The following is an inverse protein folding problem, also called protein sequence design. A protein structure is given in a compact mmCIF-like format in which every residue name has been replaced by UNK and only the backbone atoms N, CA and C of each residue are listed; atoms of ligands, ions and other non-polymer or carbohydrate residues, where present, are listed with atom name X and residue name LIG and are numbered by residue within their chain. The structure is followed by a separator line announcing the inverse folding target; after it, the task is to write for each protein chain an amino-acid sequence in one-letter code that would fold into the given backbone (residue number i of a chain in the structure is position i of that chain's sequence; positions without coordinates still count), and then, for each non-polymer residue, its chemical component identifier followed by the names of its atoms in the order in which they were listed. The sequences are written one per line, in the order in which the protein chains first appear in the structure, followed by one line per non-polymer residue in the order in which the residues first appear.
data_IF_641302250097
#
_entry.id   IF_641302250097
#
_cell.length_a   1.000
_cell.length_b   1.000
_cell.length_c   1.000
_cell.angle_alpha   90.00
_cell.angle_beta   90.00
_cell.angle_gamma   90.00
#
_symmetry.space_group_name_H-M   'P 1'
#
loop_
_entity.id
_entity.type
_entity.pdbx_description
1 polymer ?
#
# COMPACT_ATOMS: atom_id res chain seq x y z
N UNK A 1 -17.94 3.10 3.45
CA UNK A 1 -18.67 1.64 3.11
C UNK A 1 -20.14 1.27 3.82
N UNK A 2 -20.06 2.35 5.13
CA UNK A 2 -20.98 2.47 6.02
C UNK A 2 -22.26 2.77 5.56
N UNK A 3 -21.73 4.40 4.86
CA UNK A 3 -22.90 5.04 3.85
C UNK A 3 -23.69 4.48 2.85
N UNK A 4 -22.59 3.71 2.57
CA UNK A 4 -23.55 2.26 1.43
C UNK A 4 -24.19 1.34 1.89
N UNK A 5 -24.19 1.07 3.04
CA UNK A 5 -25.13 -0.21 3.65
C UNK A 5 -26.26 0.97 4.15
N UNK A 6 -25.94 2.22 4.88
CA UNK A 6 -27.28 2.77 4.62
C UNK A 6 -28.05 3.15 4.08
N UNK A 7 -27.19 3.69 2.45
CA UNK A 7 -28.28 3.63 1.31
C UNK A 7 -28.99 2.45 0.85
N UNK A 8 -28.57 1.50 0.86
CA UNK A 8 -29.24 -0.34 0.54
C UNK A 8 -30.16 -0.19 1.24
N UNK A 9 -30.22 -0.05 2.22
CA UNK A 9 -31.69 -0.04 4.03
C UNK A 9 -32.13 1.41 3.79
N UNK A 10 -31.68 2.01 2.51
CA UNK A 10 -33.21 3.65 2.00
C UNK A 10 -32.90 4.02 3.72
N UNK A 11 -31.21 4.46 4.84
CA UNK A 11 -31.64 5.17 5.76
C UNK A 11 -30.68 6.38 5.91
N UNK A 12 -31.54 7.23 6.03
CA UNK A 12 -30.60 8.53 6.19
C UNK A 12 -30.25 9.16 7.30
N UNK A 13 -29.34 8.18 7.66
CA UNK A 13 -28.44 8.19 8.70
C UNK A 13 -27.22 9.35 8.40
N UNK A 14 -26.90 10.43 9.62
CA UNK A 14 -25.92 10.89 9.79
C UNK A 14 -24.57 10.01 10.83
N UNK A 15 -23.71 9.79 10.89
CA UNK A 15 -22.78 9.62 11.53
C UNK A 15 -22.37 10.87 12.41
N UNK A 16 -23.13 10.72 14.20
CA UNK A 16 -22.43 11.52 14.68
C UNK A 16 -21.19 11.98 15.01
N UNK A 17 -20.52 12.86 15.36
CA UNK A 17 -19.06 13.01 15.94
C UNK A 17 -18.98 12.54 17.39
N UNK A 18 -18.01 12.10 17.54
CA UNK A 18 -16.46 11.95 16.63
C UNK A 18 -16.46 10.90 15.22
N UNK A 19 -17.16 11.58 14.06
CA UNK A 19 -17.10 10.35 12.92
C UNK A 19 -15.87 10.51 12.52
N UNK A 20 -15.19 8.92 12.29
CA UNK A 20 -14.14 8.44 11.58
C UNK A 20 -13.40 9.10 10.36
N UNK A 21 -14.36 10.62 10.03
CA UNK A 21 -13.66 10.72 8.69
C UNK A 21 -12.55 11.88 9.19
N UNK A 22 -11.60 11.15 7.91
CA UNK A 22 -10.15 11.81 8.08
C UNK A 22 -9.61 12.75 6.88
N UNK A 23 -10.01 13.86 7.94
CA UNK A 23 -9.25 15.04 6.63
C UNK A 23 -7.82 14.91 6.35
N UNK A 24 -8.15 14.79 5.28
CA UNK A 24 -6.29 14.22 4.16
C UNK A 24 -5.28 15.23 4.52
N UNK A 25 -5.12 16.65 4.42
CA UNK A 25 -4.41 17.77 4.60
C UNK A 25 -3.85 17.37 6.25
N UNK A 26 -4.68 17.28 6.69
CA UNK A 26 -4.27 16.98 8.39
C UNK A 26 -3.48 15.43 8.75
N UNK A 27 -3.09 14.48 7.54
CA UNK A 27 -2.57 13.50 7.66
C UNK A 27 -1.66 12.54 7.48
N UNK A 28 -1.34 11.75 8.17
CA UNK A 28 0.42 11.53 7.76
C UNK A 28 0.26 10.47 7.01
N UNK A 29 0.62 10.32 5.71
CA UNK A 29 0.66 8.47 5.38
C UNK A 29 2.07 8.20 5.01
N UNK A 30 2.42 7.18 5.30
CA UNK A 30 3.46 6.12 5.66
C UNK A 30 3.57 5.22 4.69
N UNK A 31 4.45 5.66 3.66
CA UNK A 31 4.76 4.49 2.26
C UNK A 31 6.09 4.03 2.65
N UNK A 32 5.93 2.63 2.60
CA UNK A 32 7.16 1.45 2.40
C UNK A 32 6.91 0.92 1.44
N UNK A 33 8.68 1.53 0.98
CA UNK A 33 8.97 1.18 -0.37
C UNK A 33 8.52 2.53 -1.84
N UNK A 34 9.75 3.60 -1.55
CA UNK A 34 9.44 5.13 -2.41
C UNK A 34 10.36 4.00 -3.50
N UNK A 35 10.26 2.85 -4.43
CA UNK A 35 9.92 3.05 -6.28
C UNK A 35 9.19 3.49 -6.45
N UNK A 36 8.98 3.21 -7.86
CA UNK A 36 8.14 3.91 -9.44
C UNK A 36 6.71 3.88 -8.39
N UNK A 37 5.92 2.77 -7.79
CA UNK A 37 5.05 2.98 -7.28
C UNK A 37 4.34 4.03 -5.89
N UNK A 38 5.51 3.84 -4.85
CA UNK A 38 5.55 4.30 -3.87
C UNK A 38 5.85 6.22 -4.41
N UNK A 39 6.74 6.25 -5.45
CA UNK A 39 6.77 7.81 -5.15
C UNK A 39 5.79 8.33 -6.22
N UNK A 40 4.93 7.50 -7.58
CA UNK A 40 3.41 8.35 -7.89
C UNK A 40 2.48 8.31 -7.01
N UNK A 41 2.26 7.34 -5.67
CA UNK A 41 1.63 7.22 -4.62
C UNK A 41 1.66 8.67 -3.67
N UNK A 42 3.38 8.88 -3.46
CA UNK A 42 3.62 9.85 -2.65
C UNK A 42 3.40 11.25 -3.35
N UNK A 43 3.18 11.23 -4.72
CA UNK A 43 3.03 12.37 -5.17
C UNK A 43 1.33 12.81 -5.19
N UNK A 44 0.60 12.03 -5.52
CA UNK A 44 -0.60 11.93 -5.17
C UNK A 44 -0.92 12.42 -3.86
N UNK A 45 -0.56 12.08 -3.15
CA UNK A 45 -1.27 11.80 -1.24
C UNK A 45 -0.03 13.68 -1.17
N UNK A 46 0.46 14.44 -1.24
CA UNK A 46 1.31 15.47 -1.60
C UNK A 46 0.38 16.58 -2.46
N UNK A 47 -0.34 15.99 -3.22
CA UNK A 47 -1.22 16.53 -4.16
C UNK A 47 -2.57 16.79 -3.07
N UNK A 48 -2.89 16.10 -2.37
CA UNK A 48 -4.00 16.27 -1.76
C UNK A 48 -3.82 16.97 0.19
N UNK A 49 -2.73 17.66 0.04
CA UNK A 49 -1.99 18.11 1.44
C UNK A 49 -1.50 17.11 2.39
N UNK A 50 -1.35 16.14 1.95
CA UNK A 50 -1.02 14.82 3.00
C UNK A 50 0.53 15.05 3.55
N UNK A 51 0.72 14.98 4.88
CA UNK A 51 2.23 14.72 5.28
C UNK A 51 2.55 13.73 4.38
N UNK A 52 3.49 13.35 3.61
CA UNK A 52 4.73 11.96 3.30
C UNK A 52 6.01 11.77 3.76
N UNK A 53 5.45 10.60 4.60
CA UNK A 53 6.88 9.83 5.37
C UNK A 53 7.42 8.59 4.17
N UNK A 54 8.92 8.17 3.96
CA UNK A 54 9.24 7.45 2.97
C UNK A 54 9.73 6.48 3.95
N UNK A 55 9.73 5.03 3.69
CA UNK A 55 10.79 3.94 3.66
C UNK A 55 10.92 3.12 2.39
N UNK A 56 12.32 3.79 2.31
CA UNK A 56 13.27 2.90 1.19
C UNK A 56 14.62 1.92 1.65
N UNK A 57 14.84 0.84 1.35
CA UNK A 57 16.24 0.51 1.22
C UNK A 57 17.40 0.48 0.62
N UNK A 58 17.09 1.15 -0.55
CA UNK A 58 18.16 1.63 -1.33
C UNK A 58 18.01 2.88 -1.64
N UNK A 59 17.63 3.71 -1.52
CA UNK A 59 16.69 4.66 -1.89
C UNK A 59 17.77 5.81 -1.27
N UNK A 60 18.93 6.31 -1.44
CA UNK A 60 19.73 7.68 -0.90
C UNK A 60 19.00 8.86 -0.63
N UNK A 61 18.47 9.16 -1.81
CA UNK A 61 17.38 10.48 -2.35
C UNK A 61 16.16 11.15 -1.95
N UNK A 62 16.02 11.76 -1.21
CA UNK A 62 14.74 12.03 -0.77
C UNK A 62 14.16 13.25 -2.27
N UNK A 63 13.01 12.11 -2.61
CA UNK A 63 12.17 12.48 -3.78
C UNK A 63 11.19 13.38 -3.45
N UNK A 64 10.89 14.75 -4.25
CA UNK A 64 10.41 15.83 -4.47
C UNK A 64 9.38 15.67 -3.36
N UNK A 65 8.41 14.82 -3.37
CA UNK A 65 7.60 14.18 -3.31
C UNK A 65 7.04 13.75 -1.83
N UNK A 66 8.41 13.60 -0.97
CA UNK A 66 8.06 13.07 0.41
C UNK A 66 8.84 14.37 1.32
N UNK A 67 8.15 14.38 2.46
CA UNK A 67 8.63 14.95 3.25
C UNK A 67 9.54 14.80 3.96
N UNK A 68 9.75 13.57 4.75
CA UNK A 68 10.77 12.85 5.33
C UNK A 68 11.19 11.76 4.60
N UNK A 69 12.78 11.28 4.53
CA UNK A 69 12.75 9.73 3.95
C UNK A 69 13.32 8.95 5.19
N UNK A 70 13.70 7.78 5.64
CA UNK A 70 13.76 6.92 6.45
C UNK A 70 14.29 5.05 5.55
N UNK A 71 15.78 5.15 6.42
CA UNK A 71 15.82 3.59 6.05
C UNK A 71 14.65 2.41 7.03
N UNK A 72 14.83 1.16 6.75
CA UNK A 72 13.97 0.11 6.69
C UNK A 72 14.04 -0.01 8.86
N UNK A 73 15.30 0.22 9.35
CA UNK A 73 15.31 0.14 10.58
C UNK A 73 14.65 1.06 11.41
N UNK A 74 13.67 2.04 10.71
CA UNK A 74 13.38 3.35 11.52
C UNK A 74 11.80 2.80 11.65
N UNK A 75 10.85 1.92 10.83
CA UNK A 75 10.18 1.67 10.06
C UNK A 75 9.27 1.71 11.27
N UNK A 76 9.95 0.89 12.72
CA UNK A 76 9.02 0.66 14.08
C UNK A 76 8.72 2.17 14.37
N UNK A 77 9.78 3.18 14.04
CA UNK A 77 9.64 4.61 15.05
C UNK A 77 8.79 5.51 14.16
N UNK A 78 8.51 5.12 12.79
CA UNK A 78 7.00 5.72 12.03
C UNK A 78 5.84 5.06 11.96
N UNK A 79 5.64 3.93 12.79
CA UNK A 79 3.98 3.43 12.54
C UNK A 79 3.31 4.84 13.16
N UNK A 80 3.98 4.61 14.50
CA UNK A 80 2.92 5.42 15.21
C UNK A 80 2.45 6.92 15.22
N UNK A 81 3.31 7.51 13.86
CA UNK A 81 3.03 8.88 13.46
C UNK A 81 2.19 8.61 12.14
N UNK A 82 1.60 7.69 11.72
CA UNK A 82 1.18 7.55 10.56
C UNK A 82 -0.62 7.53 10.13
N UNK A 83 -1.16 7.70 9.88
CA UNK A 83 -2.90 7.46 9.63
C UNK A 83 -2.67 6.59 8.64
N UNK A 84 -2.01 6.58 7.46
CA UNK A 84 -2.12 5.74 6.81
C UNK A 84 -0.89 4.91 6.50
N UNK A 85 -0.86 3.85 6.02
CA UNK A 85 0.32 3.18 5.76
C UNK A 85 0.05 1.79 4.90
N UNK A 86 1.11 2.43 3.84
CA UNK A 86 1.15 2.00 2.29
C UNK A 86 2.50 0.66 1.90
N UNK A 87 1.76 -0.12 1.64
CA UNK A 87 3.41 -0.87 1.07
C UNK A 87 3.26 -1.02 -0.30
N UNK A 88 4.03 -0.59 -1.13
CA UNK A 88 4.96 -0.64 -2.22
C UNK A 88 5.85 -1.45 -2.29
N UNK A 89 6.37 -2.44 -1.48
CA UNK A 89 7.50 -3.44 -1.72
C UNK A 89 7.67 -4.29 -2.22
N UNK A 90 8.65 -4.94 -2.74
CA UNK A 90 8.43 -6.73 -3.65
C UNK A 90 8.74 -7.43 -2.30
N UNK A 91 8.23 -8.63 -2.65
CA UNK A 91 8.52 -9.83 -1.59
C UNK A 91 9.92 -10.23 -1.69
N UNK A 92 10.78 -10.53 -1.05
CA UNK A 92 11.85 -10.46 -0.74
C UNK A 92 12.47 -11.19 0.31
N UNK A 93 13.50 -12.25 0.67
CA UNK A 93 13.67 -13.14 2.02
C UNK A 93 13.29 -11.86 3.50
N UNK A 94 13.74 -10.67 3.35
CA UNK A 94 13.99 -9.48 4.34
C UNK A 94 12.68 -8.73 4.21
N UNK A 95 11.75 -8.95 3.29
CA UNK A 95 10.51 -8.51 3.72
C UNK A 95 9.11 -9.58 4.25
N UNK A 96 9.92 -10.67 3.67
CA UNK A 96 8.71 -12.06 4.52
C UNK A 96 7.81 -11.64 5.22
N UNK A 97 6.73 -11.64 5.33
CA UNK A 97 6.05 -11.49 7.57
C UNK A 97 6.21 -10.11 7.70
N UNK A 98 7.16 -9.01 7.39
CA UNK A 98 7.57 -8.17 7.61
C UNK A 98 6.40 -7.50 8.54
N UNK A 99 4.67 -7.41 8.25
CA UNK A 99 4.05 -6.60 8.46
C UNK A 99 3.16 -8.04 9.52
N UNK A 100 3.08 -7.81 10.53
CA UNK A 100 2.96 -8.96 11.79
C UNK A 100 2.32 -8.56 13.03
N UNK A 101 1.78 -9.15 13.77
CA UNK A 101 1.36 -8.32 14.84
C UNK A 101 1.88 -7.54 15.51
N UNK A 102 3.09 -7.66 15.62
CA UNK A 102 4.10 -6.56 16.48
C UNK A 102 3.80 -5.51 15.52
N UNK A 103 3.72 -5.30 14.29
CA UNK A 103 4.03 -3.67 13.33
C UNK A 103 2.51 -3.40 13.45
N UNK A 104 1.59 -3.97 13.78
CA UNK A 104 -0.25 -3.35 13.67
C UNK A 104 0.14 -2.97 15.15
N UNK A 105 0.52 -3.56 16.38
CA UNK A 105 0.34 -3.07 17.63
C UNK A 105 1.03 -1.67 17.44
N UNK A 106 1.88 -1.20 16.59
CA UNK A 106 2.58 0.13 16.90
C UNK A 106 1.89 1.06 15.76
N UNK A 107 0.86 0.07 15.10
CA UNK A 107 0.13 1.69 14.53
C UNK A 107 -1.04 2.08 15.22
N UNK A 108 -1.41 3.59 14.87
CA UNK A 108 -2.29 3.66 15.32
C UNK A 108 -3.61 3.22 15.34
N UNK A 109 -4.88 2.94 16.86
CA UNK A 109 -5.63 2.55 16.18
C UNK A 109 -6.70 3.24 15.22
N UNK A 110 -6.34 4.42 15.17
CA UNK A 110 -7.64 5.31 13.79
C UNK A 110 -6.59 5.02 12.57
N UNK A 111 -5.68 4.14 12.41
CA UNK A 111 -4.91 4.15 11.40
C UNK A 111 -5.38 3.48 10.36
N UNK A 112 -5.54 3.22 8.76
CA UNK A 112 -5.47 2.21 7.82
C UNK A 112 -4.23 2.25 7.14
N UNK A 113 -4.53 0.14 7.31
CA UNK A 113 -3.20 -0.11 6.54
C UNK A 113 -4.01 -0.43 4.57
N UNK A 114 -2.43 -0.13 3.97
CA UNK A 114 -2.99 -0.33 2.81
C UNK A 114 -1.55 -1.51 2.18
N UNK A 115 -2.42 -2.79 1.04
CA UNK A 115 -0.93 -3.10 1.06
C UNK A 115 -1.18 -3.57 -0.75
N UNK A 116 -0.44 -2.91 -2.19
CA UNK A 116 -0.67 -2.89 -2.81
C UNK A 116 0.59 -3.51 -3.59
N UNK A 117 1.77 -3.96 -2.77
CA UNK A 117 3.19 -4.27 -2.93
C UNK A 117 2.84 -6.36 -4.02
N UNK A 118 3.21 -6.59 -2.50
CA UNK A 118 2.96 -8.29 -2.65
C UNK A 118 2.55 -9.05 -1.27
N UNK A 119 1.58 -10.03 -1.49
CA UNK A 119 0.91 -10.17 -0.12
C UNK A 119 1.69 -11.28 0.76
N UNK A 120 2.45 -11.77 0.13
CA UNK A 120 3.44 -12.11 1.52
C UNK A 120 4.53 -11.02 2.35
N UNK A 121 4.50 -10.04 2.15
CA UNK A 121 5.13 -8.68 3.01
C UNK A 121 3.48 -8.61 4.17
N UNK A 122 2.98 -9.65 4.42
CA UNK A 122 2.14 -9.40 5.12
C UNK A 122 1.44 -10.70 5.93
N UNK A 123 1.28 -10.72 7.12
CA UNK A 123 0.99 -11.70 7.78
C UNK A 123 -0.77 -11.48 8.01
N UNK A 124 -1.62 -12.13 7.35
CA UNK A 124 -3.17 -11.59 6.80
C UNK A 124 -3.75 -12.27 8.00
N UNK A 125 -3.45 -13.51 9.12
CA UNK A 125 -4.20 -13.97 10.27
C UNK A 125 -3.63 -12.79 11.45
N UNK A 126 -2.55 -12.11 11.27
CA UNK A 126 -2.08 -11.21 12.45
C UNK A 126 -3.37 -10.24 11.72
N UNK A 127 -2.93 -9.59 10.50
CA UNK A 127 -3.88 -8.68 10.46
C UNK A 127 -5.49 -8.85 10.85
N UNK A 128 -6.06 -9.79 10.25
CA UNK A 128 -7.58 -10.27 10.67
C UNK A 128 -7.71 -9.43 12.43
N UNK A 129 -6.36 -10.32 13.05
CA UNK A 129 -6.97 -10.14 14.41
C UNK A 129 -6.62 -8.44 14.91
N UNK A 130 -5.78 -7.88 14.14
CA UNK A 130 -5.42 -6.47 14.44
C UNK A 130 -6.94 -5.53 14.11
N UNK A 131 -7.65 -5.79 12.86
CA UNK A 131 -8.64 -5.79 12.37
C UNK A 131 -9.90 -5.84 13.59
N UNK A 132 -9.93 -7.32 14.28
CA UNK A 132 -11.17 -7.30 14.68
C UNK A 132 -10.99 -7.05 16.50
N UNK A 133 -9.77 -7.02 16.63
CA UNK A 133 -9.71 -6.35 18.21
C UNK A 133 -9.93 -4.72 17.75
N UNK A 134 -9.77 -4.26 16.84
CA UNK A 134 -9.58 -2.67 16.51
C UNK A 134 -8.07 -1.63 17.05
N UNK A 135 -7.62 -2.59 16.69
CA UNK A 135 -5.86 -2.45 16.79
C UNK A 135 -5.97 -1.26 15.74
N UNK A 136 -6.24 -1.63 14.70
CA UNK A 136 -6.44 -0.25 13.49
C UNK A 136 -7.88 0.04 13.27
N UNK A 137 -7.94 0.94 12.15
CA UNK A 137 -9.08 1.29 11.95
C UNK A 137 -9.76 0.52 10.96
N UNK A 138 -9.14 -0.01 9.86
CA UNK A 138 -9.32 -0.71 8.47
C UNK A 138 -7.92 -1.01 8.00
N UNK A 139 -8.63 -1.84 6.34
CA UNK A 139 -7.66 -2.44 5.46
C UNK A 139 -8.07 -2.09 4.31
N UNK A 140 -7.20 -2.11 3.50
CA UNK A 140 -7.20 -1.79 1.61
C UNK A 140 -6.53 -2.93 0.77
N UNK A 141 -6.44 -4.33 0.75
CA UNK A 141 -5.67 -5.10 0.04
C UNK A 141 -6.51 -5.25 -1.04
N UNK A 142 -5.21 -5.57 -1.94
CA UNK A 142 -5.54 -5.59 -3.42
C UNK A 142 -4.22 -6.98 -3.49
N UNK A 143 -3.75 -7.61 -2.72
CA UNK A 143 -2.80 -8.77 -2.49
C UNK A 143 -2.59 -9.36 -1.42
N UNK A 144 -2.50 -10.81 -1.48
CA UNK A 144 -3.03 -11.72 -0.38
C UNK A 144 -1.87 -12.73 -0.05
N UNK A 145 -1.14 -13.06 0.73
CA UNK A 145 -0.13 -14.41 1.51
C UNK A 145 -0.74 -15.50 0.60
N UNK A 146 -1.82 -16.00 0.39
CA UNK A 146 -1.91 -16.69 -0.69
C UNK A 146 -2.98 -16.57 -1.47
N UNK A 147 -2.89 -16.78 -3.30
CA UNK A 147 -3.90 -16.49 -4.29
C UNK A 147 -4.22 -17.24 -5.21
N UNK A 148 -5.66 -17.56 -5.26
CA UNK A 148 -7.25 -17.01 -5.05
C UNK A 148 -6.88 -16.91 -3.08
N UNK A 149 -7.63 -15.97 -2.35
CA UNK A 149 -7.68 -15.91 -0.56
C UNK A 149 -8.94 -16.67 -1.09
N UNK A 150 -8.24 -18.04 0.04
CA UNK A 150 -9.20 -19.04 0.14
C UNK A 150 -10.80 -18.51 0.65
N UNK A 151 -12.00 -18.95 0.13
CA UNK A 151 -13.33 -18.73 0.44
C UNK A 151 -14.10 -18.87 1.78
N UNK A 152 -13.06 -20.00 2.85
CA UNK A 152 -13.20 -19.93 3.99
C UNK A 152 -12.24 -18.84 4.89
N UNK A 153 -11.60 -17.52 4.19
CA UNK A 153 -10.34 -17.35 4.94
C UNK A 153 -11.48 -15.86 6.13
N UNK A 154 -11.07 -16.16 7.07
CA UNK A 154 -11.85 -15.14 7.98
C UNK A 154 -11.71 -13.11 7.68
N UNK A 155 -10.50 -12.99 6.35
CA UNK A 155 -10.32 -11.69 6.27
C UNK A 155 -12.01 -11.31 5.47
N UNK A 156 -12.21 -12.12 4.87
CA UNK A 156 -13.12 -11.90 3.89
C UNK A 156 -14.74 -11.19 5.11
N UNK A 157 -14.72 -11.58 5.81
CA UNK A 157 -15.78 -11.08 6.87
C UNK A 157 -14.97 -9.95 7.78
N UNK A 158 -14.12 -9.90 7.78
CA UNK A 158 -13.22 -8.75 8.85
C UNK A 158 -13.62 -7.60 8.39
N UNK A 159 -13.76 -6.49 9.74
CA UNK A 159 -14.64 -5.40 9.58
C UNK A 159 -13.43 -4.06 9.04
N UNK A 160 -14.36 -3.21 8.54
CA UNK A 160 -14.12 -2.26 7.36
C UNK A 160 -12.46 -2.34 6.72
N UNK A 161 -12.76 -3.46 6.22
CA UNK A 161 -11.89 -3.87 5.07
C UNK A 161 -12.21 -3.55 3.37
N UNK A 162 -11.57 -3.18 2.69
CA UNK A 162 -11.71 -3.40 1.00
C UNK A 162 -11.02 -4.54 0.43
N UNK A 163 -11.24 -5.10 -0.32
CA UNK A 163 -10.42 -6.74 -0.57
C UNK A 163 -10.62 -6.51 -2.79
N UNK A 164 -10.00 -6.22 -3.21
CA UNK A 164 -9.67 -6.59 -4.88
C UNK A 164 -8.62 -8.00 -4.79
N UNK A 165 -9.68 -8.53 -6.15
CA UNK A 165 -8.46 -9.70 -6.33
C UNK A 165 -7.14 -9.47 -7.46
N UNK A 166 -6.64 -8.49 -6.86
CA UNK A 166 -4.76 -8.84 -7.43
C UNK A 166 -5.24 -8.11 -8.88
N UNK A 167 -5.92 -6.63 -8.87
CA UNK A 167 -6.13 -6.13 -10.20
C UNK A 167 -6.00 -4.53 -10.45
N UNK A 168 -5.11 -4.47 -9.14
CA UNK A 168 -4.61 -2.69 -9.28
C UNK A 168 -3.97 -2.14 -10.70
N UNK A 169 -3.44 -3.35 -11.55
CA UNK A 169 -2.23 -2.83 -12.72
C UNK A 169 -3.67 -3.33 -14.22
N UNK A 170 -4.64 -3.39 -13.49
CA UNK A 170 -5.60 -3.54 -14.84
C UNK A 170 -6.49 -2.53 -14.73
N UNK A 171 -7.08 -2.40 -16.40
CA UNK A 171 -8.08 -1.51 -16.95
C UNK A 171 -7.44 0.21 -17.20
N UNK A 172 -6.16 0.08 -17.02
CA UNK A 172 -6.03 1.69 -17.56
C UNK A 172 -6.25 2.11 -19.09
N UNK A 173 -6.97 2.60 -19.36
CA UNK A 173 -6.52 3.44 -20.61
C UNK A 173 -5.38 3.55 -21.15
N UNK A 174 -5.24 2.91 -22.27
CA UNK A 174 -3.43 3.13 -22.90
C UNK A 174 -2.33 2.28 -22.43
N UNK A 175 -3.36 1.25 -21.50
CA UNK A 175 -2.04 0.00 -21.12
C UNK A 175 -1.35 -0.76 -21.74
N UNK A 176 -2.19 -0.53 -22.48
CA UNK A 176 -1.60 -1.74 -23.67
C UNK A 176 -0.23 -1.11 -24.60
N UNK A 177 -0.87 0.13 -24.89
CA UNK A 177 -0.33 1.16 -25.71
C UNK A 177 1.44 1.36 -24.91
N UNK A 178 1.41 1.44 -23.70
CA UNK A 178 2.30 2.25 -23.28
C UNK A 178 3.21 0.57 -22.93
N UNK A 179 2.83 -0.63 -22.30
CA UNK A 179 3.60 -1.49 -22.17
C UNK A 179 4.18 -1.64 -23.77
N UNK A 180 3.27 -1.46 -24.90
CA UNK A 180 4.35 -1.81 -26.15
C UNK A 180 5.12 -0.81 -26.60
N UNK A 181 5.31 0.21 -26.05
CA UNK A 181 6.33 1.35 -26.37
C UNK A 181 7.60 0.91 -25.60
N UNK A 182 7.39 0.46 -24.40
CA UNK A 182 8.38 0.12 -23.54
C UNK A 182 9.19 -1.19 -23.91
N UNK A 183 8.20 -1.90 -24.54
CA UNK A 183 8.61 -3.41 -25.07
C UNK A 183 9.66 -2.58 -26.20
N UNK A 184 9.60 -1.40 -27.43
CA UNK A 184 9.59 -1.36 -28.50
C UNK A 184 10.88 -0.69 -28.20
N UNK A 185 10.91 0.43 -27.14
CA UNK A 185 12.19 0.86 -26.50
C UNK A 185 13.35 0.16 -25.93
N UNK A 186 12.51 -1.24 -25.23
CA UNK A 186 13.86 -1.74 -25.00
C UNK A 186 14.36 -3.27 -26.03
N UNK A 187 13.59 -2.94 -27.00
CA UNK A 187 14.44 -3.78 -28.26
C UNK A 187 15.52 -2.61 -29.04
N UNK A 188 14.68 -1.79 -28.88
CA UNK A 188 15.74 -0.78 -29.65
C UNK A 188 17.20 -0.65 -29.23
N UNK A 189 17.19 -0.61 -28.14
CA UNK A 189 18.55 -0.56 -27.15
C UNK A 189 19.36 -1.57 -26.91
N UNK A 190 18.53 -2.85 -27.02
CA UNK A 190 19.12 -3.69 -26.84
C UNK A 190 20.16 -4.59 -28.37
N UNK A 191 19.15 -3.87 -29.41
CA UNK A 191 19.45 -4.26 -30.54
C UNK A 191 20.96 -3.06 -30.80
N UNK A 192 21.28 -1.76 -30.37
CA UNK A 192 22.27 -0.90 -29.90
C UNK A 192 23.43 -1.31 -28.89
N UNK A 193 23.12 -1.90 -27.96
CA UNK A 193 23.89 -2.69 -27.29
C UNK A 193 23.94 -1.58 -26.04
N UNK A 194 22.63 -0.43 -25.70
CA UNK A 194 22.93 -0.03 -24.95
C UNK A 194 21.44 -0.78 -23.59
N UNK A 195 21.59 0.08 -22.21
CA UNK A 195 21.30 -0.14 -21.21
C UNK A 195 19.50 -0.37 -21.25
N UNK A 196 19.06 -1.37 -20.76
CA UNK A 196 17.26 -1.25 -21.05
C UNK A 196 16.77 -0.63 -19.83
N UNK A 197 15.32 -0.41 -19.98
CA UNK A 197 14.54 0.14 -19.01
C UNK A 197 13.97 -0.44 -18.05
N UNK A 198 13.98 -0.63 -17.04
CA UNK A 198 12.86 -1.42 -16.15
C UNK A 198 13.81 -2.82 -16.06
N UNK A 199 15.27 -2.52 -15.96
CA UNK A 199 15.82 -4.32 -15.88
C UNK A 199 15.66 -4.70 -14.41
N UNK A 200 15.10 -5.72 -14.48
CA UNK A 200 15.09 -6.83 -13.41
C UNK A 200 16.23 -7.19 -13.06
N UNK A 201 16.88 -6.43 -11.43
CA UNK A 201 17.80 -6.62 -11.05
C UNK A 201 17.76 -8.40 -10.51
N UNK A 202 17.97 -9.65 -10.63
CA UNK A 202 17.87 -10.75 -10.41
C UNK A 202 18.30 -11.42 -8.90
N UNK A 203 19.51 -10.87 -8.43
CA UNK A 203 20.39 -10.64 -7.32
C UNK A 203 19.61 -10.26 -6.27
N UNK A 204 18.81 -9.05 -6.51
CA UNK A 204 17.76 -8.67 -5.29
C UNK A 204 16.63 -8.59 -5.60
N UNK A 205 16.38 -9.38 -6.23
CA UNK A 205 14.99 -10.16 -6.59
C UNK A 205 13.33 -8.96 -7.11
N UNK A 206 14.02 -8.00 -7.55
CA UNK A 206 13.36 -7.20 -8.47
C UNK A 206 14.26 -5.77 -9.26
#
# INVERSE_FOLDING_TARGET
HLYRDYQSERDWHKLEAPNHEIFLPESTVLIVGIGGIGTETAKLCKALGMHVLGIDARREDKPEWVDDMFGPEQLDAQLPNADFVVLTIPHTPSTEGLFNASKFALMKDSALFINIGRGMTTKLDDLNDALRSGGIAGAALDVYEIEPLPADHPLWDAPNTILTPHIAAQGGRHLEERRFEIVLENFRHFAAGEPLRNEVDKANWF
#
